data_IF_951479398547
#
_entry.id   IF_951479398547
#
_cell.length_a   1.000
_cell.length_b   1.000
_cell.length_c   1.000
_cell.angle_alpha   90.00
_cell.angle_beta   90.00
_cell.angle_gamma   90.00
#
_symmetry.space_group_name_H-M   'P 1'
#
loop_
_entity.id
_entity.type
_entity.pdbx_description
1 polymer ?
#
# COMPACT_ATOMS: atom_id res chain seq x y z
N UNK A 1 14.33 -33.69 -40.64
CA UNK A 1 15.62 -32.61 -40.34
C UNK A 1 15.74 -31.57 -40.65
N UNK A 2 15.28 -30.68 -40.04
CA UNK A 2 15.46 -29.11 -40.74
C UNK A 2 16.22 -28.38 -39.65
N UNK A 3 17.39 -28.19 -40.14
CA UNK A 3 18.42 -27.25 -39.82
C UNK A 3 18.19 -25.94 -39.57
N UNK A 4 17.55 -25.28 -38.31
CA UNK A 4 17.28 -23.97 -38.70
C UNK A 4 18.90 -23.17 -38.70
N UNK A 5 18.67 -22.10 -39.38
CA UNK A 5 20.22 -21.60 -39.89
C UNK A 5 20.28 -20.94 -39.07
N UNK A 6 21.80 -20.62 -38.60
CA UNK A 6 22.31 -19.90 -37.52
C UNK A 6 21.84 -18.69 -37.02
N UNK A 7 21.29 -17.83 -38.05
CA UNK A 7 20.84 -16.86 -37.82
C UNK A 7 19.63 -16.20 -37.27
N UNK A 8 18.32 -17.65 -36.96
CA UNK A 8 17.58 -17.78 -36.62
C UNK A 8 16.94 -17.64 -34.88
N UNK A 9 18.20 -18.53 -34.45
CA UNK A 9 19.16 -18.89 -33.15
C UNK A 9 19.36 -17.65 -32.96
N UNK A 10 20.43 -17.15 -33.53
CA UNK A 10 20.53 -15.06 -32.85
C UNK A 10 19.63 -14.36 -32.63
N UNK A 11 18.94 -14.27 -33.59
CA UNK A 11 17.69 -13.90 -33.00
C UNK A 11 16.76 -13.91 -31.77
N UNK A 12 16.71 -15.55 -31.50
CA UNK A 12 15.70 -15.97 -31.15
C UNK A 12 16.33 -15.71 -29.45
N UNK A 13 17.72 -15.70 -29.80
CA UNK A 13 18.42 -15.37 -28.07
C UNK A 13 18.51 -14.10 -27.68
N UNK A 14 18.81 -13.45 -28.91
CA UNK A 14 19.00 -11.97 -28.77
C UNK A 14 17.59 -11.35 -28.38
N UNK A 15 16.38 -11.09 -28.65
CA UNK A 15 15.11 -11.31 -28.95
C UNK A 15 14.35 -11.52 -27.02
N UNK A 16 14.79 -12.73 -26.91
CA UNK A 16 14.68 -13.35 -25.15
C UNK A 16 15.24 -12.68 -24.12
N UNK A 17 16.66 -12.63 -24.52
CA UNK A 17 17.23 -11.48 -23.13
C UNK A 17 17.15 -10.33 -23.31
N UNK A 18 16.11 -9.72 -24.67
CA UNK A 18 16.27 -8.05 -24.56
C UNK A 18 14.44 -7.72 -23.62
N UNK A 19 13.93 -9.42 -24.16
CA UNK A 19 12.38 -9.03 -23.48
C UNK A 19 12.49 -9.19 -21.70
N UNK A 20 13.31 -9.90 -21.72
CA UNK A 20 13.73 -10.06 -20.24
C UNK A 20 14.78 -9.09 -19.27
N UNK A 21 15.34 -8.38 -19.93
CA UNK A 21 15.62 -6.87 -19.32
C UNK A 21 14.90 -5.50 -19.32
N UNK A 22 14.35 -5.94 -20.01
CA UNK A 22 13.12 -4.49 -20.47
C UNK A 22 11.52 -5.33 -19.01
N UNK A 23 11.55 -6.60 -19.09
CA UNK A 23 10.64 -6.91 -17.72
C UNK A 23 11.03 -6.35 -16.32
N UNK A 24 12.64 -6.77 -16.27
CA UNK A 24 13.40 -6.22 -14.89
C UNK A 24 13.06 -5.05 -14.87
N UNK A 25 13.33 -3.97 -15.70
CA UNK A 25 14.09 -2.81 -15.61
C UNK A 25 12.05 -1.79 -15.14
N UNK A 26 10.96 -2.60 -15.87
CA UNK A 26 9.65 -2.29 -15.46
C UNK A 26 9.51 -2.76 -14.37
N UNK A 27 9.98 -3.88 -13.79
CA UNK A 27 9.91 -4.14 -12.78
C UNK A 27 10.18 -3.82 -10.99
N UNK A 28 11.52 -2.94 -11.31
CA UNK A 28 12.30 -2.51 -10.45
C UNK A 28 11.39 -0.66 -9.58
N UNK A 29 10.45 -0.23 -10.30
CA UNK A 29 9.40 0.75 -9.47
C UNK A 29 8.63 0.45 -8.52
N UNK A 30 9.17 -0.88 -7.22
CA UNK A 30 8.78 -0.24 -5.76
C UNK A 30 9.50 0.38 -5.19
N UNK A 31 8.64 1.41 -5.43
CA UNK A 31 9.07 2.80 -4.33
C UNK A 31 8.80 2.44 -2.82
N UNK A 32 9.97 2.48 -2.41
CA UNK A 32 10.70 2.33 -0.85
C UNK A 32 10.02 3.61 -0.27
N UNK A 33 8.54 3.36 -0.02
CA UNK A 33 8.58 4.32 0.76
C UNK A 33 8.74 3.88 2.38
N UNK A 34 9.34 4.12 2.92
CA UNK A 34 10.65 4.65 4.44
C UNK A 34 9.00 5.10 5.17
N UNK A 35 8.83 4.10 6.31
CA UNK A 35 8.03 5.20 7.50
C UNK A 35 8.34 5.74 8.11
N UNK A 36 7.46 6.83 8.13
CA UNK A 36 7.48 8.68 9.03
C UNK A 36 6.99 8.36 10.62
N UNK A 37 7.32 9.14 10.94
CA UNK A 37 6.73 9.66 12.05
C UNK A 37 4.89 10.31 12.11
N UNK A 38 4.14 9.34 12.82
CA UNK A 38 2.32 10.32 12.76
C UNK A 38 2.83 12.09 12.69
N UNK A 39 3.74 12.76 13.55
CA UNK A 39 3.23 13.38 13.59
C UNK A 39 4.27 14.72 12.26
N UNK A 40 5.09 14.25 12.02
CA UNK A 40 5.89 14.60 10.54
C UNK A 40 4.54 14.40 9.16
N UNK A 41 4.37 13.16 9.25
CA UNK A 41 3.35 13.08 8.26
C UNK A 41 1.99 13.69 8.49
N UNK A 42 1.63 14.11 9.98
CA UNK A 42 0.62 15.15 9.49
C UNK A 42 0.39 16.66 10.06
N UNK A 43 2.35 16.96 10.05
CA UNK A 43 2.47 18.69 9.67
C UNK A 43 2.58 18.81 7.89
N UNK A 44 1.83 17.97 7.28
CA UNK A 44 1.52 17.96 5.33
C UNK A 44 0.51 18.22 5.10
N UNK A 45 -0.56 17.60 6.45
CA UNK A 45 -2.69 17.64 6.49
C UNK A 45 -2.59 19.10 7.19
N UNK A 46 -3.65 19.94 6.30
CA UNK A 46 -4.56 20.60 7.09
C UNK A 46 -4.62 20.39 8.90
N UNK A 47 -5.12 21.38 9.45
CA UNK A 47 -5.14 20.86 10.79
C UNK A 47 -6.55 20.21 11.23
N UNK A 48 -7.38 20.93 10.32
CA UNK A 48 -8.97 20.10 10.43
C UNK A 48 -9.70 20.60 9.14
N UNK A 49 -10.36 19.51 8.71
CA UNK A 49 -11.22 19.71 7.77
C UNK A 49 -11.94 18.78 7.10
N UNK A 50 -12.31 18.16 5.88
CA UNK A 50 -13.29 16.73 5.85
C UNK A 50 -11.64 15.87 5.12
N UNK A 51 -12.05 14.67 5.76
CA UNK A 51 -11.28 13.83 5.70
C UNK A 51 -11.28 12.47 5.39
N UNK A 52 -10.77 11.74 3.83
CA UNK A 52 -11.68 10.35 3.62
C UNK A 52 -10.35 9.39 4.05
N UNK A 53 -11.39 8.46 4.15
CA UNK A 53 -10.68 7.24 5.31
C UNK A 53 -10.87 6.15 4.43
N UNK A 54 -9.70 5.44 3.59
CA UNK A 54 -9.67 4.66 3.27
C UNK A 54 -9.29 3.24 3.46
N UNK A 55 -10.03 2.59 3.90
CA UNK A 55 -9.59 1.06 4.51
C UNK A 55 -9.25 0.00 3.56
N UNK A 56 -8.72 -1.00 3.45
CA UNK A 56 -8.20 -2.07 2.96
C UNK A 56 -7.99 -3.11 3.14
N UNK A 57 -7.79 -4.04 2.74
CA UNK A 57 -7.56 -5.48 3.32
C UNK A 57 -6.24 -5.77 3.33
N UNK A 58 -5.51 -7.14 4.00
CA UNK A 58 -4.03 -7.16 3.53
C UNK A 58 -3.62 -7.82 2.22
N UNK A 59 -4.50 -7.83 1.29
CA UNK A 59 -4.06 -8.11 -0.01
C UNK A 59 -4.06 -7.05 -0.77
N UNK A 60 -4.73 -5.88 -0.48
CA UNK A 60 -4.87 -4.24 -0.67
C UNK A 60 -5.58 -3.81 -1.67
N UNK A 61 -6.85 -4.67 -1.05
CA UNK A 61 -8.49 -4.74 -1.92
C UNK A 61 -9.28 -3.67 -0.95
N UNK A 62 -9.72 -2.41 -1.63
CA UNK A 62 -10.67 -1.70 -0.79
C UNK A 62 -11.82 -3.25 -0.06
N UNK A 63 -11.39 -1.83 1.33
CA UNK A 63 -12.76 -2.53 2.34
C UNK A 63 -13.95 -1.84 2.59
N UNK A 64 -13.40 -0.45 2.86
CA UNK A 64 -14.55 0.48 2.67
C UNK A 64 -13.95 1.99 2.93
N UNK A 65 -15.01 2.98 2.86
CA UNK A 65 -14.39 4.45 3.33
C UNK A 65 -15.44 5.09 3.96
N UNK A 66 -14.74 5.85 5.07
CA UNK A 66 -15.52 6.01 5.82
C UNK A 66 -14.77 8.09 5.38
N UNK A 67 -15.83 9.35 5.67
CA UNK A 67 -15.71 10.05 5.82
C UNK A 67 -15.64 11.15 6.99
N UNK A 68 -15.06 11.66 7.17
CA UNK A 68 -14.47 12.40 8.48
C UNK A 68 -14.37 13.88 8.77
N UNK A 69 -15.32 14.60 9.47
CA UNK A 69 -15.21 16.18 9.41
C UNK A 69 -14.27 16.60 11.15
N UNK A 70 -13.60 17.25 10.73
CA UNK A 70 -13.07 17.03 12.29
C UNK A 70 -11.25 17.77 11.97
N UNK A 71 -10.26 17.31 13.31
CA UNK A 71 -8.95 17.35 13.59
C UNK A 71 -8.19 15.79 13.57
N UNK A 72 -7.18 15.74 13.11
CA UNK A 72 -6.10 14.70 13.71
C UNK A 72 -6.85 13.60 14.63
N UNK A 73 -7.53 13.94 15.73
CA UNK A 73 -7.57 13.12 17.01
C UNK A 73 -8.86 12.07 16.16
N UNK A 74 -10.12 13.43 15.44
CA UNK A 74 -11.14 13.00 15.20
C UNK A 74 -10.75 11.25 14.12
N UNK A 75 -9.96 11.98 13.28
CA UNK A 75 -9.50 10.70 12.31
C UNK A 75 -8.72 9.43 12.93
N UNK A 76 -7.93 9.96 13.33
CA UNK A 76 -7.10 9.17 14.24
C UNK A 76 -7.99 8.10 15.29
N UNK A 77 -8.78 8.76 15.88
CA UNK A 77 -10.02 7.72 16.59
C UNK A 77 -10.60 6.77 15.59
N UNK A 78 -11.16 7.16 15.09
CA UNK A 78 -12.05 6.43 13.75
C UNK A 78 -11.33 5.08 13.34
N UNK A 79 -9.74 5.33 12.59
CA UNK A 79 -9.08 4.70 12.73
C UNK A 79 -8.20 3.06 13.69
N UNK A 80 -8.19 3.83 14.39
CA UNK A 80 -7.42 3.15 15.91
C UNK A 80 -8.97 2.05 16.28
N UNK A 81 -10.26 2.61 16.04
CA UNK A 81 -11.25 2.12 16.59
C UNK A 81 -11.65 0.61 15.93
N UNK A 82 -11.48 0.54 14.07
CA UNK A 82 -11.14 -0.27 13.66
C UNK A 82 -10.00 -1.18 13.41
N UNK A 83 -8.61 -0.85 13.81
CA UNK A 83 -7.45 -1.36 13.83
C UNK A 83 -7.55 -2.20 15.50
N UNK A 84 -8.54 -2.08 16.50
CA UNK A 84 -8.78 -2.39 17.71
C UNK A 84 -9.48 -3.47 17.71
N UNK A 85 -10.71 -3.64 16.91
CA UNK A 85 -11.74 -4.53 16.28
C UNK A 85 -10.78 -5.55 15.18
N UNK A 86 -9.66 -5.24 14.59
CA UNK A 86 -8.95 -5.64 13.90
C UNK A 86 -7.41 -6.62 14.49
N UNK A 87 -7.48 -6.34 16.05
CA UNK A 87 -6.48 -6.85 16.96
C UNK A 87 -5.12 -6.22 15.91
N UNK A 88 -5.04 -4.84 15.45
CA UNK A 88 -3.99 -4.12 14.59
C UNK A 88 -3.51 -3.23 16.54
N UNK A 89 -2.96 -3.11 17.54
CA UNK A 89 -3.58 -2.55 18.73
C UNK A 89 -1.68 -1.32 18.74
N UNK A 90 -0.60 -1.92 18.29
CA UNK A 90 0.80 -0.99 18.16
C UNK A 90 1.08 -1.69 16.98
N UNK A 91 0.94 -2.36 16.08
CA UNK A 91 1.75 -2.77 15.38
C UNK A 91 1.57 -2.28 13.77
N UNK A 92 1.18 -1.33 13.75
CA UNK A 92 1.66 -0.59 12.62
C UNK A 92 2.43 0.54 12.28
N UNK A 93 2.52 0.81 11.03
CA UNK A 93 3.48 1.64 10.61
C UNK A 93 2.75 2.68 9.63
N UNK A 94 3.22 4.51 10.09
CA UNK A 94 3.03 5.06 8.95
C UNK A 94 3.73 5.91 8.22
N UNK A 95 3.04 6.01 6.89
CA UNK A 95 3.81 6.23 5.31
C UNK A 95 3.00 7.43 5.36
N UNK A 96 3.71 8.50 4.63
CA UNK A 96 3.21 10.06 3.84
C UNK A 96 3.90 9.54 2.25
N UNK A 97 2.81 9.18 1.61
CA UNK A 97 2.16 9.21 0.05
C UNK A 97 2.17 10.62 -0.49
N UNK A 98 2.59 11.19 -1.20
CA UNK A 98 2.25 13.02 -1.70
C UNK A 98 1.00 13.29 -1.30
N UNK A 99 -0.18 12.59 -1.29
CA UNK A 99 -1.31 13.45 -1.12
C UNK A 99 -2.16 12.76 -0.04
N UNK A 100 -1.27 12.00 1.05
CA UNK A 100 -1.83 11.40 2.29
C UNK A 100 -1.05 10.69 3.24
N UNK A 101 -1.42 9.76 4.11
CA UNK A 101 -1.13 9.30 5.30
C UNK A 101 -1.47 7.73 5.50
N UNK A 102 -0.58 6.64 5.56
CA UNK A 102 -1.22 5.58 4.73
C UNK A 102 -0.36 4.66 6.13
N UNK A 103 -2.09 4.62 7.46
CA UNK A 103 -1.67 3.89 8.27
C UNK A 103 -2.02 2.12 8.01
N UNK A 104 -0.66 1.65 7.85
CA UNK A 104 -0.51 -0.23 7.87
C UNK A 104 0.09 -0.65 8.52
N UNK A 105 -0.77 -2.28 8.72
CA UNK A 105 -0.31 -3.04 9.77
C UNK A 105 1.49 -3.70 9.33
N UNK A 106 1.45 -3.83 10.15
CA UNK A 106 3.58 -3.54 10.21
C UNK A 106 3.69 -5.29 9.80
N UNK A 107 3.20 -6.12 10.43
CA UNK A 107 3.43 -7.72 9.76
C UNK A 107 1.67 -8.40 9.44
N UNK A 108 1.86 -9.14 8.50
CA UNK A 108 0.97 -10.25 7.81
C UNK A 108 0.53 -11.19 8.73
N UNK A 109 -1.09 -11.22 8.73
CA UNK A 109 -1.61 -12.43 9.70
C UNK A 109 -2.60 -13.31 8.80
N UNK A 110 -1.50 -14.37 8.90
CA UNK A 110 -2.28 -15.71 8.35
C UNK A 110 -3.68 -16.41 8.96
N UNK A 111 -3.78 -15.84 9.81
CA UNK A 111 -4.91 -16.91 11.22
C UNK A 111 -6.18 -16.53 10.30
N UNK A 112 -6.72 -16.82 9.42
CA UNK A 112 -7.93 -16.99 9.09
C UNK A 112 -9.18 -15.81 8.91
N UNK A 113 -10.13 -16.36 8.59
CA UNK A 113 -11.08 -15.55 7.78
C UNK A 113 -12.19 -14.39 8.45
N UNK A 114 -11.97 -14.30 9.81
CA UNK A 114 -12.55 -13.37 10.77
C UNK A 114 -12.44 -11.95 10.45
N UNK A 115 -13.55 -11.39 9.95
CA UNK A 115 -13.28 -10.08 9.12
C UNK A 115 -12.19 -8.95 9.67
N UNK A 116 -12.25 -9.07 10.91
CA UNK A 116 -11.28 -7.70 11.71
C UNK A 116 -9.87 -8.26 11.53
N UNK A 117 -9.88 -9.33 11.32
CA UNK A 117 -7.95 -9.83 10.42
C UNK A 117 -7.90 -9.64 8.95
N UNK A 118 -8.87 -9.48 8.21
CA UNK A 118 -8.47 -8.99 6.88
C UNK A 118 -8.41 -7.21 6.82
N UNK A 119 -8.29 -6.58 7.49
CA UNK A 119 -7.10 -5.31 7.70
C UNK A 119 -6.03 -5.07 7.35
N UNK A 120 -6.04 -4.12 6.47
CA UNK A 120 -4.32 -4.33 5.87
C UNK A 120 -3.82 -2.75 6.61
N UNK A 121 -4.83 -1.45 6.44
CA UNK A 121 -4.09 -0.31 6.51
C UNK A 121 -4.94 0.54 6.26
N UNK A 122 -5.40 1.80 6.46
CA UNK A 122 -6.16 3.01 6.22
C UNK A 122 -5.35 3.91 5.49
N UNK A 123 -5.71 4.19 4.39
CA UNK A 123 -5.55 5.49 3.61
C UNK A 123 -6.36 6.82 3.87
N UNK A 124 -5.64 7.91 4.31
CA UNK A 124 -6.30 9.01 5.22
C UNK A 124 -5.75 10.17 3.72
N UNK A 125 -7.07 10.60 2.99
CA UNK A 125 -6.82 11.76 2.13
C UNK A 125 -7.47 12.93 2.51
N UNK A 126 -6.72 14.32 2.66
CA UNK A 126 -7.83 15.63 3.00
C UNK A 126 -8.84 15.35 1.80
N UNK A 127 -9.34 16.14 2.16
CA UNK A 127 -10.99 16.18 0.79
C UNK A 127 -10.77 18.11 0.53
#
# INVERSE_FOLDING_TARGET
MAQSSGAEMLLILGGSVLIAFIGWALSSTKSASKSVDADEAWAKMPASGKYTLNFYRQSGNHHRTVEVYGSRSDVESEIFKVFKRAGIDDQYMVFSPSNGIDYRRAYHNHRGSNEGKKVGGCLVTAS
#
